data_IF_007125295334
#
_entry.id   IF_007125295334
#
_cell.length_a   1.000
_cell.length_b   1.000
_cell.length_c   1.000
_cell.angle_alpha   90.00
_cell.angle_beta   90.00
_cell.angle_gamma   90.00
#
_symmetry.space_group_name_H-M   'P 1'
#
loop_
_entity.id
_entity.type
_entity.pdbx_description
1 polymer ?
#
# COMPACT_ATOMS: atom_id res chain seq x y z
N UNK A 1 -32.20 17.40 26.98
CA UNK A 1 -31.54 18.18 26.26
C UNK A 1 -30.28 18.29 26.39
N UNK A 2 -29.72 18.23 27.54
CA UNK A 2 -28.41 17.98 28.10
C UNK A 2 -27.54 16.55 27.74
N UNK A 3 -26.19 16.93 27.32
CA UNK A 3 -24.64 16.12 27.29
C UNK A 3 -25.04 15.59 28.79
N UNK A 4 -24.68 14.93 29.65
CA UNK A 4 -24.78 14.89 30.88
C UNK A 4 -23.18 13.86 31.32
N UNK A 5 -22.40 14.42 31.90
CA UNK A 5 -20.92 13.58 32.28
C UNK A 5 -21.40 12.15 32.78
N UNK A 6 -22.97 12.44 33.58
CA UNK A 6 -23.20 11.00 34.54
C UNK A 6 -24.56 11.61 34.46
N UNK A 7 -25.31 10.23 34.83
CA UNK A 7 -26.85 10.14 35.48
C UNK A 7 -26.68 9.34 36.39
N UNK A 8 -27.53 10.33 37.55
CA UNK A 8 -28.47 9.43 38.87
C UNK A 8 -29.57 9.20 37.88
N UNK A 9 -30.24 8.07 38.57
CA UNK A 9 -32.08 8.13 38.62
C UNK A 9 -32.30 7.02 39.85
N UNK A 10 -33.70 6.89 40.15
CA UNK A 10 -34.52 5.92 41.05
C UNK A 10 -35.00 4.57 40.25
N UNK A 11 -34.63 3.79 40.65
CA UNK A 11 -35.84 2.47 40.30
C UNK A 11 -37.61 3.14 40.16
N UNK A 12 -38.03 3.34 40.96
CA UNK A 12 -39.72 3.42 41.14
C UNK A 12 -38.95 5.43 41.38
N UNK A 13 -39.81 5.55 39.58
CA UNK A 13 -40.07 7.06 39.69
C UNK A 13 -41.78 7.32 39.97
N UNK A 14 -42.16 8.82 40.19
CA UNK A 14 -43.83 8.89 40.33
C UNK A 14 -44.46 8.90 38.80
N UNK A 15 -43.50 9.18 37.81
CA UNK A 15 -43.61 9.04 36.84
C UNK A 15 -43.94 8.21 35.93
N UNK A 16 -43.04 6.87 36.01
CA UNK A 16 -42.62 5.84 34.94
C UNK A 16 -41.74 4.77 35.95
N UNK A 17 -40.51 4.42 35.29
CA UNK A 17 -39.46 3.11 35.99
C UNK A 17 -37.74 3.79 35.51
N UNK A 18 -36.60 3.64 36.70
CA UNK A 18 -36.09 4.06 36.20
C UNK A 18 -34.72 3.25 34.81
N UNK A 19 -35.19 2.14 34.76
CA UNK A 19 -35.08 1.14 33.63
C UNK A 19 -35.48 2.31 31.73
N UNK A 20 -36.48 2.32 31.76
CA UNK A 20 -36.39 2.95 30.73
C UNK A 20 -36.08 4.53 30.79
N UNK A 21 -35.52 5.11 31.58
CA UNK A 21 -34.30 6.54 31.79
C UNK A 21 -33.11 5.69 31.78
N UNK A 22 -32.44 5.15 32.06
CA UNK A 22 -31.06 4.09 32.05
C UNK A 22 -31.47 3.96 30.64
N UNK A 23 -32.34 3.06 29.39
CA UNK A 23 -32.41 2.80 27.97
C UNK A 23 -32.56 3.85 27.25
N UNK A 24 -33.31 4.75 28.01
CA UNK A 24 -33.43 6.44 27.06
C UNK A 24 -31.71 6.79 26.97
N UNK A 25 -31.28 7.20 28.10
CA UNK A 25 -29.57 7.18 28.12
C UNK A 25 -28.99 6.64 27.34
N UNK A 26 -28.53 5.57 27.88
CA UNK A 26 -27.60 4.17 26.54
C UNK A 26 -28.25 4.43 25.06
N UNK A 27 -29.44 4.55 24.67
CA UNK A 27 -29.77 4.85 23.53
C UNK A 27 -29.52 6.03 22.54
N UNK A 28 -29.31 7.12 23.88
CA UNK A 28 -28.60 8.26 23.32
C UNK A 28 -26.97 8.21 22.91
N UNK A 29 -26.63 7.41 24.23
CA UNK A 29 -25.19 7.63 24.31
C UNK A 29 -24.46 6.64 24.98
N UNK A 30 -24.22 5.23 24.78
CA UNK A 30 -24.24 4.29 24.92
C UNK A 30 -22.45 4.51 26.44
N UNK A 31 -22.31 5.15 26.05
CA UNK A 31 -20.77 5.53 27.18
C UNK A 31 -21.16 6.68 28.20
N UNK A 32 -22.90 7.40 28.27
CA UNK A 32 -23.23 7.92 29.70
C UNK A 32 -23.31 7.19 31.08
N UNK A 33 -22.49 7.25 31.76
CA UNK A 33 -22.46 6.38 32.88
C UNK A 33 -24.16 6.46 33.37
N UNK A 34 -24.80 5.25 34.02
CA UNK A 34 -25.36 5.68 34.73
C UNK A 34 -25.32 4.95 36.41
N UNK A 35 -25.74 5.96 37.04
CA UNK A 35 -26.07 5.01 38.72
C UNK A 35 -27.49 5.40 39.33
N UNK A 36 -27.99 4.15 39.55
CA UNK A 36 -29.08 3.71 39.96
C UNK A 36 -29.02 3.95 41.68
N UNK A 37 -30.44 4.54 41.82
CA UNK A 37 -30.62 4.18 43.57
C UNK A 37 -31.49 3.50 43.68
N UNK A 38 -31.33 2.40 44.34
CA UNK A 38 -32.47 1.87 45.07
C UNK A 38 -32.84 1.15 46.29
N UNK A 39 -33.96 0.63 47.17
CA UNK A 39 -34.48 0.67 48.18
C UNK A 39 -33.67 -0.89 48.67
N UNK A 40 -34.03 -0.60 50.11
CA UNK A 40 -33.49 -1.33 50.82
C UNK A 40 -34.27 -3.19 50.20
N UNK A 41 -33.90 -4.10 49.93
CA UNK A 41 -34.51 -5.34 49.33
C UNK A 41 -34.46 -5.76 47.60
N UNK A 42 -33.82 -4.64 47.44
CA UNK A 42 -33.96 -4.69 45.55
C UNK A 42 -32.64 -4.44 44.94
N UNK A 43 -32.06 -5.74 45.20
CA UNK A 43 -30.56 -5.90 44.69
C UNK A 43 -30.74 -6.40 43.59
N UNK A 44 -31.80 -7.04 43.02
CA UNK A 44 -32.23 -8.31 41.94
C UNK A 44 -32.59 -7.56 40.91
N UNK A 45 -33.08 -5.90 40.77
CA UNK A 45 -33.85 -5.05 40.28
C UNK A 45 -32.47 -4.39 39.76
N UNK A 46 -31.46 -4.32 40.40
CA UNK A 46 -30.25 -3.20 40.35
C UNK A 46 -29.42 -4.40 39.23
N UNK A 47 -29.42 -5.68 39.65
CA UNK A 47 -29.07 -6.83 38.58
C UNK A 47 -29.31 -6.87 37.34
N UNK A 48 -30.85 -7.16 37.65
CA UNK A 48 -31.54 -6.82 36.25
C UNK A 48 -31.48 -5.61 35.13
N UNK A 49 -31.61 -4.42 36.21
CA UNK A 49 -30.63 -3.07 35.44
C UNK A 49 -29.80 -3.01 34.63
N UNK A 50 -28.46 -3.51 34.91
CA UNK A 50 -26.85 -4.21 34.92
C UNK A 50 -27.34 -5.10 32.94
N UNK A 51 -28.10 -5.52 32.82
CA UNK A 51 -28.49 -6.05 31.25
C UNK A 51 -28.86 -5.03 30.07
N UNK A 52 -29.76 -3.94 31.17
CA UNK A 52 -29.44 -2.74 29.89
C UNK A 52 -28.51 -1.62 29.65
N UNK A 53 -27.42 -2.51 30.84
CA UNK A 53 -25.84 -1.22 30.13
C UNK A 53 -26.07 -0.42 31.77
N UNK A 54 -26.60 -0.83 32.70
CA UNK A 54 -26.58 0.48 34.44
C UNK A 54 -24.94 0.51 34.86
N UNK A 55 -24.25 1.12 34.90
CA UNK A 55 -23.09 0.59 35.14
C UNK A 55 -22.89 0.84 37.01
N UNK A 56 -23.23 1.14 37.91
CA UNK A 56 -23.21 1.15 39.25
C UNK A 56 -25.31 1.05 39.58
N UNK A 57 -24.85 0.92 41.25
CA UNK A 57 -25.95 1.15 42.03
C UNK A 57 -25.53 0.97 43.51
N UNK A 58 -26.39 2.04 44.02
CA UNK A 58 -26.55 2.52 45.69
C UNK A 58 -27.64 2.36 46.08
N UNK A 59 -27.31 1.22 47.19
CA UNK A 59 -28.79 1.33 48.22
C UNK A 59 -29.05 2.69 49.43
N UNK A 60 -30.47 3.30 48.66
CA UNK A 60 -30.65 4.38 49.67
C UNK A 60 -31.07 4.01 51.39
N UNK A 61 -29.51 4.07 51.79
CA UNK A 61 -29.76 3.73 53.39
C UNK A 61 -28.07 4.79 53.50
N UNK A 62 -28.74 5.37 54.81
CA UNK A 62 -27.41 6.48 55.47
C UNK A 62 -26.24 6.40 55.14
N UNK A 63 -25.91 4.71 55.74
CA UNK A 63 -24.73 4.52 55.69
C UNK A 63 -23.97 3.97 54.33
N UNK A 64 -24.80 4.16 53.31
CA UNK A 64 -24.41 3.63 51.93
C UNK A 64 -24.39 4.74 50.76
N UNK A 65 -24.44 6.10 51.77
CA UNK A 65 -24.24 7.42 50.18
C UNK A 65 -22.88 8.02 50.48
N UNK A 66 -22.19 7.36 51.40
CA UNK A 66 -20.88 7.86 51.64
C UNK A 66 -19.93 6.88 50.56
N UNK A 67 -20.99 5.99 49.68
CA UNK A 67 -20.08 5.27 48.15
C UNK A 67 -20.52 6.47 47.29
N UNK A 68 -21.16 7.01 47.33
CA UNK A 68 -21.50 7.68 45.80
C UNK A 68 -20.52 8.68 45.08
N UNK A 69 -19.43 9.19 45.82
CA UNK A 69 -18.40 9.90 45.33
C UNK A 69 -17.23 8.75 44.33
N UNK A 70 -17.29 7.55 45.60
CA UNK A 70 -16.42 6.17 45.09
C UNK A 70 -16.80 5.75 43.62
N UNK A 71 -18.25 5.29 43.55
CA UNK A 71 -18.78 4.68 42.76
C UNK A 71 -19.03 5.97 41.47
N UNK A 72 -19.09 6.86 41.54
CA UNK A 72 -19.13 7.86 40.54
C UNK A 72 -17.72 7.71 40.09
N UNK A 73 -16.61 7.54 40.77
CA UNK A 73 -15.05 7.80 40.20
C UNK A 73 -14.95 6.62 39.27
N UNK A 74 -15.30 5.60 39.92
CA UNK A 74 -14.96 3.90 39.22
C UNK A 74 -15.43 3.93 37.93
N UNK A 75 -16.83 4.45 38.04
CA UNK A 75 -17.92 4.33 36.47
C UNK A 75 -17.12 5.34 35.77
N UNK A 76 -16.83 6.66 36.26
CA UNK A 76 -16.50 7.45 35.03
C UNK A 76 -14.94 7.03 34.89
N UNK A 77 -14.47 6.35 35.40
CA UNK A 77 -12.83 5.95 34.95
C UNK A 77 -12.95 4.78 34.29
N UNK A 78 -13.58 3.67 34.19
CA UNK A 78 -13.83 2.77 33.70
C UNK A 78 -14.60 3.05 31.98
N UNK A 79 -15.81 4.23 31.83
CA UNK A 79 -16.05 4.67 30.81
C UNK A 79 -15.19 5.71 29.67
N UNK A 80 -13.91 6.25 30.51
CA UNK A 80 -13.53 6.94 30.02
C UNK A 80 -12.11 5.80 29.47
N UNK A 81 -11.69 4.30 30.20
CA UNK A 81 -10.78 3.64 29.14
C UNK A 81 -11.54 2.67 27.79
N UNK A 82 -13.00 3.16 28.11
CA UNK A 82 -13.83 2.11 27.35
C UNK A 82 -14.02 3.55 25.89
N UNK A 83 -13.78 4.15 25.78
CA UNK A 83 -13.75 5.54 24.94
C UNK A 83 -12.43 5.78 24.14
N UNK A 84 -11.01 5.71 25.24
CA UNK A 84 -9.83 5.48 24.38
C UNK A 84 -9.95 4.45 24.14
N UNK A 85 -10.14 3.07 24.43
CA UNK A 85 -10.36 1.36 23.32
C UNK A 85 -10.54 1.93 22.14
N UNK A 86 -12.03 2.94 22.09
CA UNK A 86 -12.92 2.46 21.02
C UNK A 86 -12.16 3.24 19.71
N UNK A 87 -11.85 4.62 20.40
CA UNK A 87 -11.07 5.66 19.32
C UNK A 87 -9.76 5.00 18.89
N UNK A 88 -9.04 4.33 19.82
CA UNK A 88 -7.56 3.86 19.30
C UNK A 88 -8.12 2.74 18.58
N UNK A 89 -9.43 1.73 18.35
CA UNK A 89 -9.53 0.80 17.80
C UNK A 89 -9.97 1.66 16.60
N UNK A 90 -11.06 2.59 16.25
CA UNK A 90 -11.38 3.42 15.47
C UNK A 90 -10.44 3.78 14.42
N UNK A 91 -9.60 4.62 15.42
CA UNK A 91 -7.99 5.35 14.21
C UNK A 91 -7.33 4.48 13.86
N UNK A 92 -7.41 3.06 14.67
CA UNK A 92 -6.36 1.66 13.77
C UNK A 92 -6.87 1.55 12.66
N UNK A 93 -8.35 0.91 12.63
CA UNK A 93 -9.56 0.79 11.35
C UNK A 93 -9.03 1.87 10.22
N UNK A 94 -9.50 3.16 10.53
CA UNK A 94 -9.19 3.65 9.54
C UNK A 94 -7.68 4.38 8.84
N UNK A 95 -7.11 3.94 9.70
CA UNK A 95 -5.62 3.83 9.15
C UNK A 95 -5.07 2.95 8.25
N UNK A 96 -5.68 1.55 9.02
CA UNK A 96 -5.62 0.38 7.91
C UNK A 96 -6.31 0.56 6.57
N UNK A 97 -7.64 0.91 6.88
CA UNK A 97 -8.08 0.93 5.60
C UNK A 97 -7.88 2.37 4.27
N UNK A 98 -6.95 2.96 5.26
CA UNK A 98 -6.06 4.20 4.55
C UNK A 98 -4.91 3.81 3.76
N UNK A 99 -3.72 2.54 3.84
CA UNK A 99 -3.32 2.07 4.04
C UNK A 99 -3.56 1.09 2.87
N UNK A 100 -4.57 0.12 2.93
CA UNK A 100 -5.06 -0.67 2.08
C UNK A 100 -5.43 -0.20 0.74
N UNK A 101 -6.20 1.49 0.82
CA UNK A 101 -6.68 1.72 -0.34
C UNK A 101 -5.52 1.95 -1.08
N UNK A 102 -4.38 2.74 -0.81
CA UNK A 102 -3.19 3.32 -0.99
C UNK A 102 -2.94 2.51 -1.65
N UNK A 103 -2.44 1.27 -1.28
CA UNK A 103 -1.67 -0.14 -1.48
C UNK A 103 -2.17 -0.38 -2.45
N UNK A 104 -3.95 -0.57 -2.93
CA UNK A 104 -4.82 -1.16 -4.02
C UNK A 104 -4.80 -0.65 -5.08
N UNK A 105 -5.02 0.86 -4.80
CA UNK A 105 -5.03 1.62 -5.77
C UNK A 105 -3.79 2.87 -6.40
N UNK A 106 -2.69 1.79 -6.37
CA UNK A 106 -1.30 2.18 -6.97
C UNK A 106 -1.15 1.89 -8.00
N UNK A 107 -0.80 2.05 -8.98
CA UNK A 107 -0.34 2.31 -10.54
C UNK A 107 0.73 0.61 -10.38
N UNK A 108 1.93 1.45 -9.80
CA UNK A 108 2.57 -0.20 -9.40
C UNK A 108 2.80 -1.11 -9.15
N UNK A 109 2.91 -2.39 -9.22
CA UNK A 109 2.92 -3.55 -8.51
C UNK A 109 3.67 -3.87 -7.22
N UNK A 110 2.76 -3.99 -6.32
CA UNK A 110 3.56 -3.74 -4.81
C UNK A 110 3.61 -5.77 -3.92
N UNK A 111 4.30 -6.14 -3.66
CA UNK A 111 4.64 -7.62 -3.27
C UNK A 111 5.46 -7.50 -2.13
N UNK A 112 5.05 -8.65 -1.45
CA UNK A 112 6.01 -8.81 -0.25
C UNK A 112 5.88 -10.66 -0.82
N UNK A 113 7.49 -10.90 -0.67
CA UNK A 113 8.09 -12.52 -0.73
C UNK A 113 8.84 -12.92 0.17
N UNK A 114 9.00 -13.82 0.99
CA UNK A 114 9.98 -14.17 2.16
C UNK A 114 11.04 -14.71 1.37
N UNK A 115 11.63 -15.57 2.58
CA UNK A 115 13.39 -15.37 1.94
C UNK A 115 13.44 -16.48 0.78
N UNK A 116 12.60 -17.21 0.71
CA UNK A 116 12.77 -17.94 -0.38
C UNK A 116 11.83 -17.64 -1.95
N UNK A 117 11.26 -16.31 -1.28
CA UNK A 117 11.12 -16.36 -2.74
C UNK A 117 9.26 -16.42 -2.85
N UNK A 118 8.54 -17.09 -1.72
CA UNK A 118 6.89 -17.36 -2.01
C UNK A 118 6.53 -16.08 -1.68
N UNK A 119 5.07 -15.62 -2.46
CA UNK A 119 4.56 -14.33 -2.53
C UNK A 119 3.71 -14.75 -0.99
N UNK A 120 3.84 -13.76 -0.25
CA UNK A 120 3.30 -13.36 0.82
C UNK A 120 2.32 -12.42 0.85
N UNK A 121 2.30 -10.85 -0.40
CA UNK A 121 1.03 -10.42 -0.60
C UNK A 121 1.22 -9.75 -2.02
N UNK A 122 0.37 -9.25 -2.16
CA UNK A 122 0.67 -8.61 -3.61
C UNK A 122 -0.84 -7.94 -3.52
N UNK A 123 -0.90 -6.22 -4.22
CA UNK A 123 -1.69 -5.35 -4.61
C UNK A 123 -2.37 -6.24 -5.83
N UNK A 124 -3.09 -5.49 -6.54
CA UNK A 124 -4.37 -5.31 -7.79
C UNK A 124 -3.29 -5.21 -9.20
N UNK A 125 -2.75 -3.99 -8.53
CA UNK A 125 -1.83 -3.82 -10.55
C UNK A 125 -0.48 -5.05 -10.02
N UNK A 126 -0.22 -5.42 -9.36
CA UNK A 126 0.58 -7.17 -9.39
C UNK A 126 -0.11 -7.64 -10.38
N UNK A 127 -1.21 -8.29 -9.49
CA UNK A 127 -2.25 -9.14 -10.35
C UNK A 127 -2.32 -8.65 -11.89
N UNK A 128 -2.67 -7.86 -12.08
CA UNK A 128 -2.45 -7.11 -13.55
C UNK A 128 -1.66 -7.57 -14.08
N UNK A 129 -0.64 -6.92 -13.72
CA UNK A 129 0.46 -7.09 -14.66
C UNK A 129 0.88 -8.41 -14.85
N UNK A 130 1.14 -9.92 -14.29
CA UNK A 130 1.11 -10.78 -14.03
C UNK A 130 -0.01 -11.88 -14.48
N UNK A 131 -1.02 -10.89 -14.86
CA UNK A 131 -2.41 -11.78 -14.88
C UNK A 131 -2.64 -12.78 -14.47
N UNK A 132 -2.72 -12.61 -13.07
CA UNK A 132 -3.02 -13.83 -12.30
C UNK A 132 -3.49 -13.22 -11.25
N UNK A 133 -4.50 -14.14 -10.82
CA UNK A 133 -5.35 -14.07 -9.21
C UNK A 133 -4.11 -13.36 -7.62
N UNK A 134 -4.82 -12.82 -7.11
CA UNK A 134 -4.12 -12.50 -5.65
C UNK A 134 -3.70 -13.93 -5.05
N UNK A 135 -4.45 -15.01 -5.23
CA UNK A 135 -4.61 -16.27 -4.46
C UNK A 135 -3.76 -16.99 -5.53
N UNK A 136 -3.90 -16.76 -6.49
CA UNK A 136 -2.90 -17.84 -7.32
C UNK A 136 -1.46 -17.72 -6.95
N UNK A 137 -1.12 -15.91 -6.53
CA UNK A 137 0.00 -15.39 -6.99
C UNK A 137 0.43 -15.98 -4.92
N UNK A 138 -0.39 -15.85 -4.49
CA UNK A 138 -0.07 -16.11 -2.90
C UNK A 138 0.36 -17.40 -2.80
N UNK A 139 0.37 -18.61 -3.93
CA UNK A 139 0.58 -19.65 -3.66
C UNK A 139 1.78 -20.63 -4.75
N UNK A 140 2.18 -19.63 -5.18
CA UNK A 140 3.19 -19.27 -6.13
C UNK A 140 4.76 -19.07 -5.44
N UNK A 141 5.66 -18.99 -6.03
CA UNK A 141 7.37 -18.56 -5.84
C UNK A 141 7.65 -17.11 -7.22
N UNK A 142 8.50 -16.57 -7.02
CA UNK A 142 9.08 -15.63 -7.94
C UNK A 142 9.71 -16.01 -9.24
N UNK A 143 10.27 -17.35 -8.80
CA UNK A 143 10.69 -18.26 -10.06
C UNK A 143 9.84 -18.29 -10.73
N UNK A 144 8.15 -18.80 -10.45
CA UNK A 144 7.55 -18.91 -11.56
C UNK A 144 7.13 -18.20 -12.64
N UNK A 145 7.49 -16.63 -12.16
CA UNK A 145 7.16 -16.00 -13.22
C UNK A 145 8.55 -15.10 -14.01
N UNK A 146 9.41 -15.30 -13.14
CA UNK A 146 10.77 -14.76 -13.57
C UNK A 146 11.58 -15.93 -13.82
N UNK A 147 11.93 -15.53 -15.39
CA UNK A 147 13.29 -16.73 -15.77
C UNK A 147 14.54 -16.53 -14.98
N UNK A 148 15.16 -17.68 -15.09
CA UNK A 148 16.30 -18.20 -13.87
C UNK A 148 17.45 -17.43 -14.31
N UNK A 149 17.76 -16.79 -15.80
CA UNK A 149 18.95 -15.76 -16.10
C UNK A 149 18.94 -14.57 -15.17
N UNK A 150 18.05 -14.08 -14.07
CA UNK A 150 17.89 -13.76 -13.16
C UNK A 150 17.94 -13.71 -11.87
N UNK A 151 18.53 -15.25 -11.52
CA UNK A 151 18.27 -15.73 -10.65
C UNK A 151 20.23 -14.93 -10.17
N UNK A 152 21.03 -14.98 -10.66
CA UNK A 152 22.19 -14.66 -10.43
C UNK A 152 22.02 -12.80 -9.48
N UNK A 153 21.56 -12.05 -10.75
CA UNK A 153 21.25 -10.75 -10.22
C UNK A 153 20.90 -10.39 -9.31
N UNK A 154 19.50 -11.10 -8.69
CA UNK A 154 18.47 -11.68 -7.93
C UNK A 154 19.28 -11.45 -6.42
N UNK A 155 20.29 -12.49 -6.38
CA UNK A 155 21.08 -12.72 -5.31
C UNK A 155 22.14 -12.13 -4.84
N UNK A 156 22.72 -11.25 -5.85
CA UNK A 156 23.70 -10.09 -5.74
C UNK A 156 23.35 -9.39 -4.96
N UNK A 157 21.55 -8.85 -6.00
CA UNK A 157 20.86 -7.57 -4.99
C UNK A 157 20.48 -7.66 -3.41
N UNK A 158 19.76 -9.08 -3.35
CA UNK A 158 19.56 -9.45 -1.82
C UNK A 158 21.01 -9.53 -0.94
N UNK A 159 22.04 -10.29 -1.10
CA UNK A 159 22.92 -10.17 -0.77
C UNK A 159 23.43 -8.38 -0.16
N UNK A 160 23.07 -7.42 -0.85
CA UNK A 160 23.50 -6.26 -0.98
C UNK A 160 22.91 -5.68 -0.03
N UNK A 161 21.28 -5.72 0.15
CA UNK A 161 20.11 -5.49 0.95
C UNK A 161 20.40 -5.93 2.30
N UNK A 162 20.65 -7.55 2.50
CA UNK A 162 20.77 -8.21 3.42
C UNK A 162 22.29 -7.57 4.60
N UNK A 163 23.18 -6.53 3.67
CA UNK A 163 24.13 -6.29 4.17
C UNK A 163 24.20 -4.96 4.66
N UNK A 164 22.85 -4.36 4.55
CA UNK A 164 22.04 -2.54 4.84
C UNK A 164 22.95 -2.28 3.68
N UNK A 165 23.10 -2.45 2.56
CA UNK A 165 23.60 -1.54 1.48
C UNK A 165 21.97 -1.10 0.58
N UNK A 166 21.92 0.13 0.73
CA UNK A 166 20.58 0.67 -0.17
C UNK A 166 21.11 1.12 -1.62
N UNK A 167 20.19 -0.09 -1.90
CA UNK A 167 19.99 0.25 -3.43
C UNK A 167 19.50 1.22 -4.21
N UNK A 168 20.01 2.23 -4.71
CA UNK A 168 19.41 3.35 -5.61
C UNK A 168 18.73 3.38 -6.88
N UNK A 169 19.32 2.40 -7.54
CA UNK A 169 19.40 1.92 -8.58
C UNK A 169 18.02 0.43 -9.17
N UNK A 170 16.82 0.77 -9.62
CA UNK A 170 15.98 -0.44 -9.74
C UNK A 170 16.33 -1.65 -10.47
N UNK A 171 16.13 -2.69 -10.33
CA UNK A 171 16.76 -3.97 -11.40
C UNK A 171 15.65 -4.05 -12.30
N UNK A 172 15.67 -4.39 -13.36
CA UNK A 172 14.87 -5.10 -14.80
C UNK A 172 15.05 -6.31 -14.69
N UNK A 173 13.66 -6.91 -14.64
CA UNK A 173 13.02 -8.20 -14.86
C UNK A 173 12.21 -8.48 -15.96
N UNK A 174 12.44 -9.23 -17.08
CA UNK A 174 11.36 -9.98 -17.58
C UNK A 174 10.62 -10.66 -16.79
N UNK A 175 9.43 -10.46 -16.93
CA UNK A 175 8.70 -11.55 -16.75
C UNK A 175 7.17 -12.14 -17.09
N UNK A 176 7.04 -13.68 -17.06
CA UNK A 176 6.07 -14.31 -18.21
C UNK A 176 4.75 -14.28 -17.52
N UNK A 177 4.07 -13.30 -17.31
CA UNK A 177 2.30 -13.64 -17.38
C UNK A 177 1.81 -15.01 -17.82
N UNK A 178 0.42 -14.96 -16.86
CA UNK A 178 -0.13 -15.98 -17.35
C UNK A 178 -0.75 -16.28 -18.97
N UNK A 179 -1.07 -15.16 -19.57
CA UNK A 179 -1.13 -14.86 -20.89
C UNK A 179 -0.09 -15.85 -21.46
N UNK A 180 0.95 -15.75 -20.86
CA UNK A 180 1.86 -16.42 -21.85
C UNK A 180 3.06 -14.51 -22.49
N UNK A 181 2.40 -13.52 -22.39
CA UNK A 181 3.32 -12.08 -22.72
C UNK A 181 4.14 -12.31 -21.83
N UNK A 182 5.53 -11.68 -22.33
CA UNK A 182 6.45 -11.15 -21.43
C UNK A 182 6.28 -9.31 -20.86
N UNK A 183 6.32 -9.25 -19.88
CA UNK A 183 6.70 -8.20 -19.47
C UNK A 183 7.85 -7.12 -18.84
N UNK A 184 7.87 -6.22 -19.29
CA UNK A 184 9.80 -5.70 -18.26
C UNK A 184 9.07 -4.85 -17.62
N UNK A 185 9.53 -5.42 -15.84
CA UNK A 185 9.14 -4.75 -14.58
C UNK A 185 10.87 -3.82 -13.85
N UNK A 186 10.38 -2.54 -13.79
CA UNK A 186 11.28 -2.04 -12.50
C UNK A 186 11.30 -2.11 -11.31
N UNK A 187 11.88 -3.02 -10.82
CA UNK A 187 11.96 -3.72 -9.09
C UNK A 187 12.57 -2.83 -8.15
N UNK A 188 12.32 -2.28 -7.47
CA UNK A 188 12.99 -1.83 -5.64
C UNK A 188 12.63 -2.57 -4.92
N UNK A 189 13.21 -3.23 -4.46
CA UNK A 189 13.07 -3.80 -3.08
C UNK A 189 14.33 -3.55 -1.76
N UNK A 190 13.02 -3.74 -0.77
CA UNK A 190 13.78 -3.13 0.64
C UNK A 190 13.31 -4.41 1.70
N UNK A 191 13.89 -4.42 2.68
CA UNK A 191 13.86 -5.57 3.96
C UNK A 191 12.63 -5.30 4.33
N UNK A 192 11.87 -6.76 4.46
CA UNK A 192 11.01 -7.03 5.11
C UNK A 192 10.85 -7.24 6.89
N UNK A 193 10.51 -6.27 7.61
CA UNK A 193 11.26 -6.64 9.11
C UNK A 193 10.23 -7.19 10.12
N UNK A 194 10.00 -7.76 10.47
CA UNK A 194 8.84 -8.42 11.32
C UNK A 194 9.50 -8.38 12.92
N UNK A 195 8.99 -8.18 14.23
CA UNK A 195 10.00 -8.70 15.26
C UNK A 195 11.60 -7.92 15.44
N UNK A 196 11.87 -7.12 14.88
CA UNK A 196 13.34 -6.60 14.24
C UNK A 196 13.96 -7.53 13.45
N UNK A 197 13.53 -8.94 12.61
CA UNK A 197 14.22 -9.97 11.80
C UNK A 197 14.31 -9.29 10.60
N UNK A 198 14.82 -9.56 9.47
CA UNK A 198 14.69 -9.80 8.20
C UNK A 198 13.87 -10.62 7.62
N UNK A 199 12.66 -11.11 7.56
CA UNK A 199 11.63 -12.29 6.86
C UNK A 199 11.23 -12.20 5.77
N UNK A 200 11.93 -11.38 4.61
CA UNK A 200 11.26 -11.55 3.42
C UNK A 200 11.93 -10.50 2.63
N UNK A 201 11.12 -9.80 1.55
CA UNK A 201 11.61 -8.26 0.78
C UNK A 201 9.94 -7.79 0.35
N UNK A 202 10.14 -6.78 0.53
CA UNK A 202 9.46 -6.13 0.31
C UNK A 202 9.42 -5.43 -0.92
N UNK A 203 8.81 -5.34 -2.26
CA UNK A 203 9.00 -4.76 -3.78
C UNK A 203 7.90 -3.53 -3.93
N UNK A 204 8.31 -2.65 -4.53
CA UNK A 204 7.74 -1.74 -5.57
C UNK A 204 8.03 -2.50 -7.30
N UNK A 205 7.30 -3.30 -8.06
CA UNK A 205 7.41 -3.42 -9.51
C UNK A 205 6.73 -2.36 -10.83
N UNK A 206 7.59 -1.18 -10.91
CA UNK A 206 6.65 -0.63 -12.25
C UNK A 206 7.11 -1.71 -13.73
N UNK A 207 5.68 -1.43 -14.48
CA UNK A 207 5.81 -2.10 -15.71
C UNK A 207 5.95 -0.73 -16.50
N UNK A 208 7.25 -1.48 -17.42
CA UNK A 208 8.05 -0.27 -18.13
C UNK A 208 8.07 -0.78 -19.83
N UNK A 209 7.06 -2.33 -19.94
CA UNK A 209 7.68 -2.55 -21.43
C UNK A 209 6.65 -1.89 -22.17
N UNK A 210 5.95 -0.80 -21.96
CA UNK A 210 5.46 -0.05 -23.49
C UNK A 210 7.16 1.02 -23.60
N UNK A 211 7.55 1.14 -22.67
CA UNK A 211 8.73 2.58 -23.03
C UNK A 211 9.81 1.79 -22.93
N UNK A 212 10.26 0.62 -22.64
CA UNK A 212 11.09 0.05 -23.30
C UNK A 212 11.04 -0.35 -24.87
N UNK A 213 10.07 -1.05 -25.64
CA UNK A 213 9.70 -0.58 -26.85
C UNK A 213 9.89 0.72 -27.06
N UNK A 214 9.16 1.27 -27.21
CA UNK A 214 9.54 2.59 -27.83
C UNK A 214 11.16 3.20 -27.68
N UNK A 215 11.95 3.25 -26.35
CA UNK A 215 13.59 3.21 -26.54
C UNK A 215 14.21 2.57 -27.58
N UNK A 216 13.41 0.75 -27.86
CA UNK A 216 14.01 0.03 -28.35
C UNK A 216 13.81 -0.07 -30.03
N UNK A 217 12.99 0.99 -30.61
CA UNK A 217 12.25 1.47 -31.66
C UNK A 217 13.28 2.57 -32.07
N UNK A 218 13.12 3.43 -31.46
CA UNK A 218 13.80 4.81 -31.40
C UNK A 218 15.20 4.75 -31.62
N UNK A 219 16.08 3.38 -30.74
CA UNK A 219 17.08 3.41 -31.08
C UNK A 219 17.50 2.53 -32.50
N UNK A 220 16.74 1.63 -33.26
CA UNK A 220 17.03 0.95 -34.28
C UNK A 220 17.09 1.95 -35.63
N UNK A 221 15.43 3.23 -34.92
CA UNK A 221 15.55 4.33 -36.18
C UNK A 221 16.65 5.27 -36.38
N UNK A 222 17.39 5.51 -35.06
CA UNK A 222 18.30 5.97 -34.86
C UNK A 222 19.54 5.25 -35.38
N UNK A 223 19.57 4.10 -35.66
CA UNK A 223 20.88 3.64 -35.80
C UNK A 223 20.65 3.15 -37.78
N UNK A 224 19.54 2.99 -38.06
CA UNK A 224 19.39 3.29 -39.54
C UNK A 224 19.49 4.65 -40.18
N UNK A 225 19.05 6.04 -39.36
CA UNK A 225 19.62 7.43 -39.64
C UNK A 225 20.76 7.53 -40.02
N UNK A 226 21.46 6.72 -39.05
CA UNK A 226 23.24 7.16 -39.13
C UNK A 226 23.82 6.56 -40.32
N UNK A 227 23.54 5.08 -40.32
CA UNK A 227 24.01 4.60 -41.31
C UNK A 227 23.33 4.79 -43.18
N UNK A 228 22.35 5.41 -43.07
CA UNK A 228 21.70 6.19 -44.27
C UNK A 228 22.44 7.81 -44.43
N UNK A 229 22.44 8.49 -43.22
CA UNK A 229 23.82 9.63 -43.11
C UNK A 229 25.00 9.27 -43.87
N UNK A 230 25.85 7.99 -43.13
CA UNK A 230 27.14 8.04 -43.35
C UNK A 230 27.09 7.90 -45.44
N UNK A 231 26.16 6.66 -45.51
CA UNK A 231 26.34 6.60 -46.64
C UNK A 231 25.91 7.57 -47.73
N UNK A 232 25.12 8.83 -47.78
CA UNK A 232 24.88 9.70 -48.30
C UNK A 232 25.92 10.58 -48.16
N UNK A 233 26.92 10.82 -47.33
CA UNK A 233 27.89 12.05 -46.99
C UNK A 233 29.37 10.97 -47.65
N UNK A 234 29.40 9.93 -48.21
CA UNK A 234 30.44 8.93 -48.36
C UNK A 234 29.80 9.18 -50.10
N UNK A 235 28.98 8.84 -50.73
CA UNK A 235 28.16 9.13 -52.28
C UNK A 235 28.27 10.89 -52.79
N UNK A 236 28.19 12.26 -52.00
CA UNK A 236 28.56 13.36 -51.84
C UNK A 236 30.29 13.75 -52.19
N UNK A 237 30.86 12.53 -51.44
CA UNK A 237 32.21 13.13 -51.32
C UNK A 237 32.93 12.01 -52.86
N UNK A 238 32.45 10.94 -53.58
CA UNK A 238 32.67 10.41 -54.59
C UNK A 238 32.33 11.42 -55.57
N UNK A 239 31.30 11.59 -55.60
CA UNK A 239 30.31 12.93 -56.52
C UNK A 239 31.48 14.08 -56.70
N UNK A 240 32.31 14.41 -55.70
CA UNK A 240 32.71 15.98 -55.46
C UNK A 240 34.42 15.30 -56.38
N UNK A 241 34.64 14.28 -55.89
CA UNK A 241 36.03 13.84 -57.12
C UNK A 241 35.66 13.29 -58.13
N UNK A 242 34.96 12.45 -58.66
CA UNK A 242 34.12 12.88 -59.91
C UNK A 242 34.19 14.11 -60.57
N UNK A 243 33.09 15.04 -60.04
CA UNK A 243 33.10 16.26 -60.69
C UNK A 243 34.74 16.89 -61.06
N UNK A 244 35.28 16.98 -60.20
CA UNK A 244 36.78 17.41 -60.37
C UNK A 244 37.57 16.72 -61.65
N UNK A 245 37.45 15.27 -61.49
CA UNK A 245 38.28 14.67 -62.35
C UNK A 245 37.50 14.77 -63.78
N UNK A 246 36.19 14.82 -64.08
CA UNK A 246 36.01 15.12 -65.10
C UNK A 246 36.39 17.03 -66.12
N UNK A 247 36.31 17.47 -64.94
CA UNK A 247 36.82 18.91 -65.18
C UNK A 247 38.14 19.38 -65.44
N UNK A 248 38.86 18.05 -64.93
CA UNK A 248 40.43 17.78 -65.43
C UNK A 248 40.55 17.42 -66.61
N UNK A 249 39.76 15.96 -67.07
CA UNK A 249 39.57 15.58 -68.24
C UNK A 249 39.22 16.86 -69.43
N UNK A 250 37.97 17.99 -69.27
CA UNK A 250 37.66 18.60 -70.08
C UNK A 250 39.10 19.33 -70.58
N UNK A 251 39.62 19.77 -70.06
CA UNK A 251 40.92 20.66 -69.64
C UNK A 251 41.90 20.05 -70.68
N UNK A 252 42.07 18.53 -70.05
CA UNK A 252 43.24 18.33 -71.37
C UNK A 252 42.56 18.16 -72.64
N UNK A 253 41.22 17.60 -72.81
CA UNK A 253 41.17 17.66 -74.20
C UNK A 253 40.64 18.92 -75.06
N UNK A 254 40.47 19.99 -74.25
CA UNK A 254 40.62 21.37 -74.75
C UNK A 254 41.97 21.60 -75.52
N UNK A 255 43.01 21.37 -74.78
CA UNK A 255 44.46 20.90 -74.94
C UNK A 255 44.72 20.37 -76.06
N UNK A 256 44.57 19.42 -75.93
CA UNK A 256 44.62 18.68 -77.24
C UNK A 256 43.62 18.81 -78.35
N UNK A 257 42.67 19.60 -78.54
CA UNK A 257 42.58 20.09 -79.30
C UNK A 257 42.70 21.43 -80.55
N UNK A 258 43.57 22.22 -79.64
CA UNK A 258 44.73 23.52 -79.93
C UNK A 258 45.74 22.81 -80.40
N UNK A 259 46.26 21.57 -79.91
CA UNK A 259 46.93 21.10 -80.61
C UNK A 259 47.54 20.24 -81.96
N UNK A 260 46.21 20.50 -82.23
CA UNK A 260 45.98 19.47 -83.72
C UNK A 260 45.58 20.53 -84.60
#
# INVERSE_FOLDING_TARGET
KGNFDIVTTEYHLRWGNGIEVLRGVKKKNPFTPVIMFTGAGTEEVAVEAMKYGLDDYIIKKEEYFMRLPAAVHVVMEKIQERIKRKRAEEALKESEEKYRTLVEQSPDGIFIVDLQGNFLSVNKAMCNVLRYSEKELLSMNIWDVVPKRYQKLYKKRIAKILKGEHLTEPAEYEVKARDGKVYTIEVRSVPYIKAGKIVGFQGIARDVTERKKMEKELKKNLEYLQRFHDATVDRELKMRELKEKIKEYEKLIEELKRNK
#
